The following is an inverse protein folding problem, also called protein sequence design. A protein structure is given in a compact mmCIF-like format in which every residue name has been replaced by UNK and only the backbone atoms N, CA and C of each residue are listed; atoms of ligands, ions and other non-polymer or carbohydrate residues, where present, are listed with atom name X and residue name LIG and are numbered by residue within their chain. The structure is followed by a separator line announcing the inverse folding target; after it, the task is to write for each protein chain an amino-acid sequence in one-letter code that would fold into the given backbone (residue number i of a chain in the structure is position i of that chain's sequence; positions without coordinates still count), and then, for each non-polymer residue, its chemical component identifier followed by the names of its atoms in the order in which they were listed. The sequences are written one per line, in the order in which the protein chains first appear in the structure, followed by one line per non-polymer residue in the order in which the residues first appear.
data_IF_623195239864
#
_entry.id   IF_623195239864
#
_cell.length_a   1.000
_cell.length_b   1.000
_cell.length_c   1.000
_cell.angle_alpha   90.00
_cell.angle_beta   90.00
_cell.angle_gamma   90.00
#
_symmetry.space_group_name_H-M   'P 1'
#
loop_
_entity.id
_entity.type
_entity.pdbx_description
1 polymer ?
#
# COMPACT_ATOMS: atom_id res chain seq x y z
N UNK A 1 23.36 0.93 -7.64
CA UNK A 1 23.36 1.35 -6.44
C UNK A 1 22.53 2.62 -6.30
N UNK A 2 22.69 4.11 -6.27
CA UNK A 2 21.97 5.04 -6.45
C UNK A 2 20.69 5.01 -6.91
N UNK A 3 20.13 4.30 -8.18
CA UNK A 3 18.96 4.00 -8.74
C UNK A 3 18.25 2.97 -7.99
N UNK A 4 18.60 2.38 -6.99
CA UNK A 4 17.99 1.22 -5.80
C UNK A 4 17.45 2.45 -4.61
N UNK A 5 18.21 3.04 -4.15
CA UNK A 5 18.46 4.17 -2.98
C UNK A 5 17.03 5.25 -3.31
N UNK A 6 17.49 5.64 -4.62
CA UNK A 6 16.28 6.33 -5.27
C UNK A 6 14.75 5.76 -5.30
N UNK A 7 14.59 4.50 -5.87
CA UNK A 7 13.78 3.37 -5.87
C UNK A 7 12.88 3.26 -4.10
N UNK A 8 13.73 3.09 -3.28
CA UNK A 8 13.55 3.33 -2.14
C UNK A 8 12.90 4.06 -1.14
N UNK A 9 13.84 5.12 -1.72
CA UNK A 9 13.25 6.53 -1.01
C UNK A 9 11.81 6.83 -1.52
N UNK A 10 11.38 6.57 -2.56
CA UNK A 10 10.33 7.48 -3.17
C UNK A 10 9.14 5.95 -2.30
N UNK A 11 9.55 4.85 -2.45
CA UNK A 11 8.32 3.43 -2.23
C UNK A 11 7.90 4.10 -1.02
N UNK A 12 9.03 4.31 -0.17
CA UNK A 12 9.03 3.98 1.61
C UNK A 12 8.45 5.44 2.00
N UNK A 13 9.48 6.45 1.48
CA UNK A 13 9.13 7.32 2.49
C UNK A 13 7.94 8.85 1.44
N UNK A 14 8.65 8.84 0.13
CA UNK A 14 7.84 9.42 -0.36
C UNK A 14 6.20 9.59 -0.77
N UNK A 15 6.69 8.26 -1.01
CA UNK A 15 5.07 7.33 -1.22
C UNK A 15 3.73 7.56 0.13
N UNK A 16 4.68 7.50 1.63
CA UNK A 16 3.83 7.71 2.83
C UNK A 16 3.71 8.97 3.22
N UNK A 17 4.47 10.02 2.62
CA UNK A 17 4.55 11.48 3.14
C UNK A 17 3.56 12.04 1.98
N UNK A 18 3.41 11.49 0.62
CA UNK A 18 2.23 11.87 -0.60
C UNK A 18 1.18 11.54 -0.01
N UNK A 19 0.83 10.73 0.81
CA UNK A 19 -0.72 9.83 1.49
C UNK A 19 -1.11 11.32 2.54
N UNK A 20 -0.01 11.54 3.29
CA UNK A 20 -0.87 12.61 4.30
C UNK A 20 -1.01 14.14 3.66
N UNK A 21 0.49 13.92 2.73
CA UNK A 21 0.03 15.49 2.22
C UNK A 21 -1.09 15.75 1.27
N UNK A 22 -2.06 14.36 0.48
CA UNK A 22 -3.14 14.60 0.16
C UNK A 22 -4.04 14.67 0.83
N UNK A 23 -4.04 14.15 2.48
CA UNK A 23 -5.09 13.92 3.23
C UNK A 23 -4.98 15.34 4.18
N UNK A 24 -4.07 16.18 4.17
CA UNK A 24 -4.25 17.58 4.62
C UNK A 24 -4.77 18.22 3.64
N UNK A 25 -4.06 18.77 2.29
CA UNK A 25 -4.36 19.22 1.34
C UNK A 25 -6.37 19.24 0.99
N UNK A 26 -6.63 18.25 1.31
CA UNK A 26 -7.81 18.03 0.87
C UNK A 26 -8.59 17.93 2.41
N UNK A 27 -8.01 17.98 3.31
CA UNK A 27 -9.34 17.83 4.74
C UNK A 27 -9.95 16.81 4.87
N UNK A 28 -9.13 15.08 4.27
CA UNK A 28 -10.05 14.18 4.40
C UNK A 28 -9.39 13.05 5.67
N UNK A 29 -10.14 12.21 6.34
CA UNK A 29 -9.43 10.99 7.03
C UNK A 29 -9.82 9.63 6.58
N UNK A 30 -8.16 9.29 6.28
CA UNK A 30 -7.90 7.75 5.80
C UNK A 30 -7.79 6.81 6.94
N UNK A 31 -8.15 7.25 8.33
CA UNK A 31 -7.59 6.64 9.62
C UNK A 31 -6.40 6.17 9.73
N UNK A 32 -5.31 6.59 9.17
CA UNK A 32 -3.70 6.37 9.08
C UNK A 32 -3.51 5.74 10.35
N UNK A 33 -2.67 5.27 10.34
CA UNK A 33 -2.43 5.21 11.89
C UNK A 33 -0.50 4.94 11.28
N UNK A 34 0.20 4.93 12.18
CA UNK A 34 1.78 5.42 12.22
C UNK A 34 2.19 3.80 12.76
N UNK A 35 3.53 3.46 12.50
CA UNK A 35 4.57 2.23 13.13
C UNK A 35 3.87 1.08 12.39
N UNK A 36 4.90 0.09 12.41
CA UNK A 36 4.63 -1.08 12.42
C UNK A 36 5.82 -1.69 13.17
N UNK A 37 4.68 -3.16 13.33
CA UNK A 37 6.00 -4.65 14.17
C UNK A 37 5.74 -5.59 13.03
N UNK A 38 7.22 -6.25 12.49
CA UNK A 38 7.36 -7.62 12.73
C UNK A 38 7.64 -8.40 13.86
N UNK A 39 7.02 -8.90 14.48
CA UNK A 39 7.11 -9.89 15.74
C UNK A 39 7.97 -11.21 15.69
N UNK A 40 8.63 -11.40 16.14
CA UNK A 40 9.27 -12.96 15.56
C UNK A 40 9.03 -13.90 16.90
N UNK A 41 8.60 -14.67 16.65
CA UNK A 41 8.10 -16.41 16.90
C UNK A 41 9.33 -16.91 17.35
N UNK A 42 10.40 -16.41 16.90
CA UNK A 42 11.64 -17.80 17.01
C UNK A 42 12.86 -16.84 16.89
N UNK A 43 14.01 -17.21 17.30
CA UNK A 43 15.43 -16.53 17.32
C UNK A 43 15.91 -16.47 16.16
N UNK A 44 15.60 -17.24 14.85
CA UNK A 44 16.07 -17.29 13.38
C UNK A 44 15.44 -16.19 12.71
N UNK A 45 13.98 -15.74 12.93
CA UNK A 45 13.31 -14.46 12.54
C UNK A 45 14.39 -13.50 12.80
N UNK A 46 14.91 -13.23 14.02
CA UNK A 46 15.52 -12.00 13.90
C UNK A 46 16.66 -11.74 13.52
N UNK A 47 17.67 -12.89 12.69
CA UNK A 47 18.67 -12.99 11.77
C UNK A 47 18.25 -12.44 10.78
N UNK A 48 16.94 -12.77 10.11
CA UNK A 48 16.19 -12.32 8.93
C UNK A 48 16.07 -10.84 9.14
N UNK A 49 14.90 -10.29 9.86
CA UNK A 49 15.01 -9.06 10.24
C UNK A 49 16.13 -8.35 10.19
N UNK A 50 17.07 -8.72 10.75
CA UNK A 50 18.57 -7.51 11.20
C UNK A 50 18.68 -7.41 9.83
N UNK A 51 18.77 -8.80 8.81
CA UNK A 51 19.37 -8.12 7.52
C UNK A 51 18.77 -7.81 6.89
N UNK A 52 17.16 -7.92 6.91
CA UNK A 52 16.57 -6.39 6.88
C UNK A 52 16.71 -5.19 6.78
N UNK A 53 16.97 -4.55 7.90
CA UNK A 53 17.30 -3.85 8.75
C UNK A 53 18.21 -2.88 7.93
N UNK A 54 19.46 -3.92 8.00
CA UNK A 54 20.77 -3.66 7.33
C UNK A 54 20.45 -3.59 5.72
N UNK A 55 20.18 -4.04 5.18
CA UNK A 55 19.21 -3.83 3.20
C UNK A 55 18.95 -2.09 3.36
N UNK A 56 17.79 -1.68 4.70
CA UNK A 56 16.90 -0.60 4.56
C UNK A 56 18.11 0.52 4.97
N UNK A 57 18.94 -0.07 5.61
CA UNK A 57 19.66 1.21 6.01
C UNK A 57 21.37 1.56 5.30
N UNK A 58 21.30 0.33 4.75
CA UNK A 58 22.50 0.82 3.27
C UNK A 58 21.69 1.28 2.21
N UNK A 59 20.13 1.49 1.96
CA UNK A 59 19.65 1.90 1.10
C UNK A 59 19.14 3.79 1.37
N UNK A 60 19.51 4.18 2.56
CA UNK A 60 19.36 5.31 3.46
C UNK A 60 18.51 5.58 4.05
N UNK A 61 17.53 4.52 4.40
CA UNK A 61 16.49 4.21 5.08
C UNK A 61 16.53 3.44 6.73
N UNK A 62 17.24 4.30 7.89
CA UNK A 62 17.50 4.55 9.26
C UNK A 62 15.89 4.37 10.14
N UNK A 63 14.79 4.17 9.69
CA UNK A 63 13.88 3.93 10.46
C UNK A 63 13.12 2.76 11.09
N UNK A 64 14.02 1.67 11.15
CA UNK A 64 13.67 0.87 11.71
C UNK A 64 14.99 0.18 13.14
N UNK A 65 14.19 -0.45 14.32
CA UNK A 65 15.17 -0.49 14.97
C UNK A 65 14.38 -1.99 15.63
N UNK A 66 15.72 -3.44 15.53
CA UNK A 66 15.40 -4.26 16.25
C UNK A 66 15.20 -4.14 17.56
N UNK A 67 14.47 -5.19 17.98
CA UNK A 67 14.07 -5.18 19.41
C UNK A 67 13.71 -6.44 19.96
N UNK A 68 15.08 -6.81 21.64
CA UNK A 68 14.63 -8.22 21.86
C UNK A 68 13.54 -8.77 22.65
N UNK A 69 13.37 -10.05 23.04
CA UNK A 69 11.77 -9.93 24.04
C UNK A 69 11.85 -8.67 24.91
N UNK A 70 12.40 -8.48 26.13
CA UNK A 70 12.04 -8.00 26.49
C UNK A 70 11.47 -6.06 26.31
N UNK A 71 12.38 -5.46 25.44
CA UNK A 71 12.12 -4.22 24.87
C UNK A 71 10.75 -4.67 23.79
N UNK A 72 10.37 -5.67 23.65
CA UNK A 72 9.17 -5.99 22.17
C UNK A 72 7.70 -5.86 23.67
N UNK A 73 8.11 -6.46 24.63
CA UNK A 73 7.12 -6.15 26.00
C UNK A 73 6.27 -4.84 26.23
N UNK A 74 7.11 -3.87 25.56
CA UNK A 74 6.56 -2.55 25.88
C UNK A 74 5.37 -2.50 24.80
N UNK A 75 5.52 -3.12 23.58
CA UNK A 75 5.03 -2.98 22.12
C UNK A 75 3.73 -3.98 22.08
N UNK A 76 4.01 -5.44 22.94
CA UNK A 76 3.37 -6.32 22.45
C UNK A 76 2.80 -6.95 24.08
N UNK A 77 2.21 -7.18 24.58
CA UNK A 77 2.03 -7.45 26.05
C UNK A 77 1.85 -9.30 25.94
N UNK A 78 2.82 -10.23 25.26
CA UNK A 78 2.89 -11.37 25.40
C UNK A 78 4.26 -11.59 25.39
N UNK A 79 3.88 -13.17 26.06
CA UNK A 79 5.03 -13.93 26.22
C UNK A 79 5.49 -14.92 24.62
N UNK A 80 4.92 -14.98 23.96
CA UNK A 80 4.90 -15.64 22.46
C UNK A 80 6.13 -15.33 21.78
N UNK A 81 6.64 -14.18 21.84
CA UNK A 81 7.82 -13.30 20.79
C UNK A 81 9.03 -13.73 22.01
N UNK A 82 10.04 -13.25 20.88
CA UNK A 82 11.77 -13.72 21.34
C UNK A 82 11.96 -12.06 21.02
N UNK A 83 11.62 -11.18 20.39
CA UNK A 83 11.71 -9.92 19.66
C UNK A 83 11.06 -9.64 18.47
N UNK A 84 11.57 -8.65 17.54
CA UNK A 84 11.24 -7.90 16.55
C UNK A 84 11.54 -6.92 16.12
N UNK A 85 11.27 -6.45 14.74
CA UNK A 85 11.05 -4.80 14.33
C UNK A 85 10.15 -4.06 14.50
N UNK A 86 10.79 -2.89 14.59
CA UNK A 86 9.87 -1.70 14.91
C UNK A 86 10.38 -1.06 13.53
N UNK A 87 9.48 -0.46 13.23
CA UNK A 87 9.18 0.51 11.64
C UNK A 87 8.42 1.64 12.32
N UNK A 88 9.03 2.54 12.30
CA UNK A 88 8.40 4.01 12.38
C UNK A 88 7.78 4.56 10.71
N UNK A 89 8.40 4.36 9.93
CA UNK A 89 7.76 4.32 8.58
C UNK A 89 6.28 4.44 8.23
N UNK A 90 5.86 2.78 8.17
CA UNK A 90 4.98 1.97 8.13
C UNK A 90 3.85 2.18 8.51
N UNK A 91 2.64 1.49 8.74
CA UNK A 91 1.43 1.09 9.25
C UNK A 91 0.19 0.65 8.60
N UNK A 92 -0.71 1.32 8.95
CA UNK A 92 -2.14 1.04 7.82
C UNK A 92 -2.72 2.42 7.73
N UNK A 93 -3.86 1.98 7.35
CA UNK A 93 -4.72 2.96 6.45
C UNK A 93 -5.96 2.32 6.03
N UNK A 94 -7.19 2.86 6.25
CA UNK A 94 -8.28 2.63 5.09
C UNK A 94 -8.68 2.59 3.95
N UNK A 95 -8.06 1.57 3.31
CA UNK A 95 -8.29 1.76 1.94
C UNK A 95 -8.89 1.99 0.99
N UNK A 96 -10.69 2.00 1.56
CA UNK A 96 -11.39 2.21 1.02
C UNK A 96 -11.83 3.99 0.98
N UNK A 97 -11.60 4.65 2.08
CA UNK A 97 -11.07 5.35 2.78
C UNK A 97 -10.36 6.69 1.79
N UNK A 98 -9.10 6.30 2.03
CA UNK A 98 -8.41 6.47 0.51
C UNK A 98 -8.68 6.68 -0.54
N UNK A 99 -8.81 5.76 -1.13
CA UNK A 99 -9.44 5.46 -2.57
C UNK A 99 -10.75 6.29 -2.72
N UNK A 100 -11.62 6.56 -2.15
CA UNK A 100 -13.04 7.86 -2.28
C UNK A 100 -12.04 9.09 -2.22
N UNK A 101 -11.27 9.60 -1.35
CA UNK A 101 -9.90 10.74 -0.91
C UNK A 101 -9.30 10.81 -2.53
N UNK A 102 -8.71 9.83 -3.00
CA UNK A 102 -8.32 10.36 -4.53
C UNK A 102 -9.01 10.52 -5.16
N UNK A 103 -10.04 9.97 -5.36
CA UNK A 103 -10.47 10.26 -6.17
C UNK A 103 -11.61 11.80 -6.05
N UNK A 104 -12.09 11.58 -5.38
CA UNK A 104 -12.68 13.82 -4.63
C UNK A 104 -11.48 14.60 -5.20
N UNK A 105 -10.34 14.36 -4.58
CA UNK A 105 -9.19 14.96 -5.40
C UNK A 105 -8.58 15.36 -6.80
N UNK A 106 -9.39 14.26 -7.64
CA UNK A 106 -9.09 14.43 -8.61
C UNK A 106 -9.91 14.76 -9.39
N UNK A 107 -11.20 14.96 -9.11
CA UNK A 107 -12.50 15.62 -9.49
C UNK A 107 -12.75 17.29 -9.35
N UNK A 108 -11.98 17.32 -8.14
CA UNK A 108 -11.70 18.97 -7.45
C UNK A 108 -10.77 19.57 -8.71
N UNK A 109 -9.85 18.71 -9.29
CA UNK A 109 -9.03 19.23 -9.72
C UNK A 109 -9.07 18.97 -11.71
N UNK A 110 -10.61 19.03 -11.74
CA UNK A 110 -11.14 18.85 -13.11
C UNK A 110 -11.41 17.39 -14.22
N UNK A 111 -10.87 16.58 -12.90
CA UNK A 111 -11.06 15.00 -13.68
C UNK A 111 -12.38 14.97 -13.43
N UNK A 112 -12.94 13.46 -14.42
CA UNK A 112 -14.35 12.99 -14.22
C UNK A 112 -14.04 11.38 -14.44
N UNK A 113 -15.03 10.93 -13.01
CA UNK A 113 -15.31 9.51 -12.71
C UNK A 113 -15.88 8.97 -13.61
N UNK A 114 -15.81 7.66 -14.12
CA UNK A 114 -17.36 6.95 -14.53
C UNK A 114 -17.64 5.69 -14.20
N UNK A 115 -18.73 5.59 -13.02
CA UNK A 115 -18.68 4.13 -12.75
C UNK A 115 -19.17 3.45 -13.51
N UNK A 116 -19.31 1.68 -13.40
CA UNK A 116 -20.21 0.92 -14.15
C UNK A 116 -19.95 1.03 -15.72
N UNK A 117 -19.05 1.56 -16.27
CA UNK A 117 -18.79 1.74 -17.01
C UNK A 117 -17.49 0.83 -17.60
N UNK A 118 -17.37 -0.15 -18.04
CA UNK A 118 -16.40 -1.22 -18.95
C UNK A 118 -16.11 -0.79 -19.77
N UNK A 119 -14.50 -0.79 -19.62
CA UNK A 119 -13.95 -0.59 -21.47
C UNK A 119 -13.80 -1.96 -21.51
N UNK A 120 -14.49 -2.40 -22.68
CA UNK A 120 -14.13 -3.67 -23.41
C UNK A 120 -13.00 -3.95 -24.49
N UNK A 121 -12.73 -2.87 -24.81
CA UNK A 121 -11.09 -2.46 -26.11
C UNK A 121 -11.20 -1.30 -25.90
N UNK A 122 -9.72 -1.50 -26.61
CA UNK A 122 -8.50 -0.30 -26.93
C UNK A 122 -8.42 -0.09 -28.44
N UNK A 123 -8.41 0.52 -29.32
CA UNK A 123 -8.09 0.71 -30.93
C UNK A 123 -7.17 1.90 -30.89
N UNK A 124 -6.00 1.46 -31.12
CA UNK A 124 -5.07 2.60 -31.89
C UNK A 124 -5.08 2.91 -32.76
N UNK A 125 -5.18 4.05 -33.51
CA UNK A 125 -5.45 4.70 -34.72
C UNK A 125 -4.39 5.26 -35.10
N UNK A 126 -3.72 6.18 -36.41
CA UNK A 126 -3.02 7.26 -36.88
C UNK A 126 -3.42 8.42 -35.86
N UNK A 127 -4.93 8.30 -35.92
CA UNK A 127 -5.54 10.00 -35.50
C UNK A 127 -5.49 9.88 -33.92
N UNK A 128 -5.49 8.83 -33.28
CA UNK A 128 -5.55 8.47 -31.32
C UNK A 128 -6.04 7.02 -31.55
N UNK A 129 -6.23 7.14 -29.64
CA UNK A 129 -6.86 6.30 -29.35
C UNK A 129 -7.95 5.98 -28.71
N UNK A 130 -9.23 4.97 -28.85
CA UNK A 130 -10.23 5.00 -29.11
C UNK A 130 -10.34 4.02 -28.06
N UNK A 131 -11.12 3.97 -26.96
CA UNK A 131 -11.52 3.04 -26.18
C UNK A 131 -13.08 2.98 -25.68
N UNK A 132 -13.07 1.80 -26.10
CA UNK A 132 -14.86 1.28 -26.36
C UNK A 132 -15.21 0.73 -24.93
N UNK A 133 -16.61 1.22 -24.64
CA UNK A 133 -17.43 0.42 -23.91
C UNK A 133 -18.88 0.34 -24.12
N UNK A 134 -19.61 -0.67 -23.02
CA UNK A 134 -20.66 -1.28 -23.92
C UNK A 134 -21.57 0.00 -25.12
N UNK A 135 -21.16 1.13 -24.37
CA UNK A 135 -22.86 2.16 -24.84
C UNK A 135 -21.77 3.43 -25.51
N UNK A 136 -20.51 3.71 -24.85
CA UNK A 136 -20.10 4.65 -25.63
C UNK A 136 -18.56 4.57 -26.31
N UNK A 137 -17.80 4.98 -27.26
CA UNK A 137 -16.54 5.50 -27.76
C UNK A 137 -15.95 6.50 -27.47
N UNK A 138 -14.78 6.62 -26.65
CA UNK A 138 -13.94 7.70 -25.85
C UNK A 138 -12.56 7.95 -26.28
N UNK A 139 -12.26 8.99 -27.16
CA UNK A 139 -10.77 9.23 -27.92
C UNK A 139 -10.16 9.83 -27.26
N UNK A 140 -9.29 8.66 -26.77
CA UNK A 140 -7.93 9.82 -25.84
C UNK A 140 -6.99 10.11 -27.16
N UNK A 141 -6.31 11.92 -27.15
CA UNK A 141 -6.13 12.18 -27.81
C UNK A 141 -4.63 12.43 -27.58
N UNK A 142 -4.14 11.67 -26.49
CA UNK A 142 -2.27 11.80 -26.05
C UNK A 142 -2.10 10.54 -25.65
N UNK A 143 -2.80 9.66 -24.57
CA UNK A 143 -2.81 8.41 -23.35
C UNK A 143 -3.77 7.56 -23.25
N UNK A 144 -3.55 6.57 -22.93
CA UNK A 144 -4.58 5.72 -22.41
C UNK A 144 -3.66 4.92 -21.16
N UNK A 145 -4.42 5.30 -19.77
CA UNK A 145 -3.01 4.62 -18.79
C UNK A 145 -4.15 3.22 -18.36
N UNK A 146 -3.23 1.78 -18.46
CA UNK A 146 -3.79 0.98 -17.83
C UNK A 146 -3.96 0.65 -16.40
N UNK A 147 -4.28 0.73 -15.41
CA UNK A 147 -4.14 0.74 -14.38
C UNK A 147 -5.79 -0.33 -13.62
N UNK A 148 -5.52 -1.64 -14.49
CA UNK A 148 -6.99 -2.74 -14.66
C UNK A 148 -6.20 -3.94 -13.58
N UNK A 149 -5.11 -4.14 -13.28
CA UNK A 149 -4.05 -4.76 -12.43
C UNK A 149 -4.29 -6.51 -13.31
N UNK A 150 -5.19 -6.96 -12.65
CA UNK A 150 -6.12 -8.98 -12.62
C UNK A 150 -6.15 -8.62 -14.24
N UNK A 151 -6.72 -7.66 -14.71
CA UNK A 151 -7.85 -7.79 -15.66
C UNK A 151 -7.24 -7.10 -17.05
N UNK A 152 -5.81 -6.57 -17.20
CA UNK A 152 -4.77 -6.44 -18.31
C UNK A 152 -4.89 -6.97 -19.57
N UNK A 153 -4.96 -8.26 -19.02
CA UNK A 153 -4.86 -9.34 -20.03
C UNK A 153 -6.17 -9.24 -21.35
N UNK A 154 -7.27 -8.67 -20.50
CA UNK A 154 -8.79 -8.34 -21.43
C UNK A 154 -8.35 -7.35 -22.85
N UNK A 155 -7.60 -6.53 -22.01
CA UNK A 155 -7.36 -5.13 -22.93
C UNK A 155 -6.28 -4.94 -23.66
N UNK A 156 -5.35 -5.77 -23.17
CA UNK A 156 -3.55 -5.56 -23.85
C UNK A 156 -3.92 -6.78 -25.56
N UNK A 157 -3.72 -6.41 -26.56
CA UNK A 157 -4.04 -6.80 -27.81
C UNK A 157 -2.21 -7.82 -27.71
N UNK A 158 -1.16 -7.67 -27.16
CA UNK A 158 0.07 -8.65 -27.09
C UNK A 158 0.47 -9.06 -25.27
N UNK A 159 1.39 -9.30 -25.17
CA UNK A 159 1.87 -9.93 -23.99
C UNK A 159 0.40 -9.88 -22.26
N UNK A 160 -0.43 -10.60 -23.04
CA UNK A 160 -1.95 -10.54 -22.02
C UNK A 160 -1.54 -11.99 -20.85
N UNK A 161 -0.48 -12.39 -21.03
CA UNK A 161 -0.32 -13.85 -19.92
C UNK A 161 0.84 -13.23 -18.77
N UNK A 162 1.17 -11.84 -18.55
CA UNK A 162 1.36 -11.42 -16.73
C UNK A 162 0.80 -11.12 -16.11
N UNK A 163 -0.47 -11.80 -15.55
CA UNK A 163 -0.81 -11.93 -14.13
C UNK A 163 -1.53 -13.30 -13.98
N UNK A 164 -1.36 -13.68 -12.04
CA UNK A 164 -1.46 -14.79 -11.72
C UNK A 164 -2.41 -14.27 -11.16
N UNK A 165 -3.86 -14.78 -10.59
CA UNK A 165 -4.50 -14.83 -9.35
C UNK A 165 -4.04 -15.39 -8.72
N UNK A 166 -3.94 -14.44 -7.37
CA UNK A 166 -3.37 -14.91 -6.06
C UNK A 166 -4.56 -14.82 -5.09
N UNK A 167 -5.10 -15.57 -4.20
CA UNK A 167 -6.16 -15.64 -3.34
C UNK A 167 -5.84 -15.63 -1.88
N UNK A 168 -6.02 -13.93 -1.28
CA UNK A 168 -5.43 -13.45 0.68
C UNK A 168 -6.98 -13.87 0.48
N UNK A 169 -6.99 -14.25 1.83
CA UNK A 169 -8.23 -14.00 2.76
C UNK A 169 -7.56 -13.36 3.68
N UNK A 170 -8.84 -12.27 4.81
CA UNK A 170 -8.63 -11.73 5.64
C UNK A 170 -9.45 -12.33 7.06
N UNK A 171 -9.69 -12.35 8.18
CA UNK A 171 -10.43 -12.75 8.74
C UNK A 171 -10.38 -11.70 9.85
N UNK A 172 -11.41 -11.24 10.40
CA UNK A 172 -11.67 -10.56 11.32
C UNK A 172 -12.29 -11.19 12.80
N UNK A 173 -12.23 -10.52 14.00
CA UNK A 173 -12.79 -11.36 15.26
C UNK A 173 -14.21 -10.34 15.40
N UNK A 174 -15.02 -10.59 16.47
CA UNK A 174 -16.25 -10.05 16.46
C UNK A 174 -15.11 -9.26 17.37
N UNK A 175 -15.36 -7.46 17.73
CA UNK A 175 -14.77 -6.82 18.83
C UNK A 175 -14.35 -7.28 20.40
N UNK A 176 -13.39 -7.32 20.88
CA UNK A 176 -13.11 -7.88 22.11
C UNK A 176 -13.47 -7.30 23.04
N UNK A 177 -13.86 -7.81 24.36
CA UNK A 177 -14.26 -7.40 25.47
C UNK A 177 -13.41 -6.63 26.21
N UNK A 178 -12.23 -6.83 25.98
CA UNK A 178 -11.21 -5.84 26.63
C UNK A 178 -10.58 -4.76 25.81
N UNK A 179 -10.37 -3.56 26.84
CA UNK A 179 -9.10 -2.98 25.74
C UNK A 179 -7.83 -3.20 24.96
N UNK A 180 -7.99 -2.87 23.48
CA UNK A 180 -6.81 -3.64 22.79
C UNK A 180 -5.57 -3.15 23.38
N UNK A 181 -5.63 -1.30 23.70
CA UNK A 181 -4.23 -0.96 24.44
C UNK A 181 -3.77 -1.93 25.87
N UNK A 182 -4.21 -2.57 26.62
CA UNK A 182 -4.01 -3.92 27.13
C UNK A 182 -2.88 -4.91 26.89
N UNK A 183 -3.22 -5.27 24.98
CA UNK A 183 -2.18 -6.48 24.58
C UNK A 183 -1.27 -5.40 23.52
N UNK A 184 -1.56 -4.27 23.32
CA UNK A 184 -0.78 -3.12 22.25
C UNK A 184 -1.03 -1.41 22.76
N UNK A 185 0.17 -1.53 23.45
CA UNK A 185 -0.20 -0.07 24.01
C UNK A 185 0.09 1.08 23.15
N UNK A 186 0.73 0.60 22.31
CA UNK A 186 1.07 1.69 21.09
C UNK A 186 0.02 1.48 19.87
N UNK A 187 -0.73 0.77 20.11
CA UNK A 187 -1.64 0.10 18.72
C UNK A 187 -0.69 0.53 17.42
N UNK A 188 0.08 0.07 17.53
CA UNK A 188 0.64 -0.40 16.09
C UNK A 188 0.39 -1.94 15.38
N UNK A 189 0.11 -1.85 14.31
CA UNK A 189 -0.41 -2.97 13.38
C UNK A 189 0.81 -3.96 12.97
N UNK A 190 0.44 -4.90 13.77
CA UNK A 190 1.69 -6.24 13.80
C UNK A 190 1.56 -7.53 12.91
#
# INVERSE_FOLDING_TARGET
YEDAKKLWHFTSTEAMQLIDDISEKYQLNFDRKYGHITAAVHEGHLVGLTQGADARKYLGEDHTRIVGKHELMDYIKSDYYTGGLIDELGGQIHPLALNRGLIYGFCQNGGSVYEQTEVISIEEKADGIYVHTANAVVKAKKSVVLAVHHASFKLLSEQNNTTIPFYTYVATTAPLELDTKELLPFGHPI
#
